data_IF_632652321757
#
_entry.id   IF_632652321757
#
_cell.length_a   1.000
_cell.length_b   1.000
_cell.length_c   1.000
_cell.angle_alpha   90.00
_cell.angle_beta   90.00
_cell.angle_gamma   90.00
#
_symmetry.space_group_name_H-M   'P 1'
#
loop_
_entity.id
_entity.type
_entity.pdbx_description
1 polymer ?
#
# COMPACT_ATOMS: atom_id res chain seq x y z
N UNK A 1 -44.77 -48.26 -2.14
CA UNK A 1 -44.36 -47.28 -1.44
C UNK A 1 -43.73 -45.83 -1.81
N UNK A 2 -44.37 -44.57 -1.75
CA UNK A 2 -43.43 -43.31 -2.52
C UNK A 2 -42.49 -42.96 -2.19
N UNK A 3 -40.79 -43.20 -2.50
CA UNK A 3 -39.91 -42.36 -1.75
C UNK A 3 -40.23 -41.07 -1.20
N UNK A 4 -40.22 -40.41 -0.03
CA UNK A 4 -40.11 -39.06 0.26
C UNK A 4 -39.12 -38.77 0.05
N UNK A 5 -38.63 -37.34 -0.80
CA UNK A 5 -37.21 -37.03 -1.19
C UNK A 5 -37.12 -35.72 0.48
N UNK A 6 -35.84 -35.92 0.76
CA UNK A 6 -35.93 -35.08 1.95
C UNK A 6 -36.16 -33.69 1.33
N UNK A 7 -36.81 -32.57 1.94
CA UNK A 7 -37.03 -31.11 1.77
C UNK A 7 -35.46 -30.22 1.44
N UNK A 8 -34.80 -30.71 0.18
CA UNK A 8 -33.80 -29.64 0.46
C UNK A 8 -33.78 -28.69 0.81
N UNK A 9 -34.73 -27.80 0.68
CA UNK A 9 -34.79 -26.39 1.17
C UNK A 9 -35.92 -26.12 2.15
N UNK A 10 -35.95 -26.61 3.26
CA UNK A 10 -36.50 -26.78 4.46
C UNK A 10 -35.69 -26.38 5.50
N UNK A 11 -34.56 -25.84 5.13
CA UNK A 11 -33.72 -24.81 5.86
C UNK A 11 -33.02 -23.48 5.30
N UNK A 12 -33.84 -23.53 4.05
CA UNK A 12 -33.62 -22.26 3.12
C UNK A 12 -34.10 -20.84 3.75
N UNK A 13 -33.63 -20.17 5.31
CA UNK A 13 -33.99 -18.78 4.83
C UNK A 13 -33.63 -18.25 3.79
N UNK A 14 -34.77 -17.06 3.27
CA UNK A 14 -34.83 -16.05 2.98
C UNK A 14 -33.63 -15.03 3.11
N UNK A 15 -32.49 -15.07 2.32
CA UNK A 15 -31.37 -14.46 3.12
C UNK A 15 -31.81 -12.93 2.19
N UNK A 16 -31.41 -11.79 3.36
CA UNK A 16 -31.26 -10.35 2.69
C UNK A 16 -30.87 -10.56 1.42
N UNK A 17 -30.60 -10.08 0.27
CA UNK A 17 -29.55 -10.12 -0.97
C UNK A 17 -28.75 -8.96 0.03
N UNK A 18 -27.32 -9.95 0.16
CA UNK A 18 -25.65 -8.91 0.46
C UNK A 18 -24.92 -9.54 -0.52
N UNK A 19 -23.94 -8.78 -0.67
CA UNK A 19 -22.59 -8.91 -1.73
C UNK A 19 -23.13 -8.55 -2.88
N UNK A 20 -23.84 -7.74 -3.01
CA UNK A 20 -24.71 -7.23 -4.40
C UNK A 20 -23.36 -6.31 -4.61
N UNK A 21 -23.14 -6.05 -5.96
CA UNK A 21 -21.65 -5.44 -6.48
C UNK A 21 -22.74 -4.25 -7.60
N UNK A 22 -22.66 -2.87 -7.94
CA UNK A 22 -23.12 -2.15 -8.50
C UNK A 22 -21.96 -1.39 -8.99
N UNK A 23 -21.77 -1.13 -10.62
CA UNK A 23 -21.26 -0.07 -11.37
C UNK A 23 -21.81 0.70 -10.54
N UNK A 24 -21.23 1.92 -10.43
CA UNK A 24 -21.84 3.51 -10.25
C UNK A 24 -21.79 3.76 -11.78
N UNK A 25 -23.39 4.38 -12.30
CA UNK A 25 -23.51 4.33 -13.75
C UNK A 25 -22.67 6.08 -13.84
N UNK A 26 -22.47 6.89 -12.96
CA UNK A 26 -21.38 7.95 -13.26
C UNK A 26 -19.98 7.60 -13.50
N UNK A 27 -19.51 6.26 -13.73
CA UNK A 27 -18.22 6.44 -13.80
C UNK A 27 -17.42 7.12 -14.82
N UNK A 28 -16.16 7.07 -14.75
CA UNK A 28 -15.52 7.70 -15.88
C UNK A 28 -14.09 7.17 -16.48
N UNK A 29 -13.65 6.66 -16.94
CA UNK A 29 -12.80 6.10 -17.21
C UNK A 29 -11.47 6.88 -16.61
N UNK A 30 -10.17 5.85 -15.65
CA UNK A 30 -9.35 6.35 -15.04
C UNK A 30 -8.25 6.85 -15.75
N UNK A 31 -7.43 7.86 -15.46
CA UNK A 31 -6.39 7.98 -16.54
C UNK A 31 -5.06 8.32 -15.45
N UNK A 32 -3.64 8.48 -15.79
CA UNK A 32 -2.70 8.86 -15.21
C UNK A 32 -1.71 9.91 -16.46
N UNK A 33 -2.02 10.97 -15.70
CA UNK A 33 -1.05 12.04 -16.40
C UNK A 33 0.52 11.79 -15.54
N UNK A 34 1.54 11.49 -16.79
CA UNK A 34 2.99 11.48 -16.31
C UNK A 34 4.08 12.42 -16.47
N UNK A 35 4.79 13.23 -15.77
CA UNK A 35 5.72 13.96 -15.90
C UNK A 35 7.49 13.51 -15.62
N UNK A 36 8.02 13.32 -16.72
CA UNK A 36 9.44 13.10 -16.80
C UNK A 36 10.67 14.12 -17.37
N UNK A 37 11.56 14.52 -16.61
CA UNK A 37 12.41 15.57 -16.80
C UNK A 37 14.41 14.44 -16.60
N UNK A 38 14.52 14.55 -17.30
CA UNK A 38 15.94 13.95 -17.36
C UNK A 38 17.28 14.99 -17.66
N UNK A 39 18.32 15.01 -16.77
CA UNK A 39 19.32 15.54 -16.73
C UNK A 39 20.79 14.26 -16.90
N UNK A 40 21.36 14.42 -18.30
CA UNK A 40 22.78 13.23 -18.25
C UNK A 40 23.61 14.37 -18.44
N UNK A 41 24.48 13.46 -17.98
CA UNK A 41 26.10 13.98 -18.21
C UNK A 41 27.31 13.73 -17.52
N UNK A 42 27.97 13.47 -18.62
CA UNK A 42 29.97 12.95 -18.55
C UNK A 42 30.40 13.74 -17.61
N UNK A 43 30.74 13.24 -16.58
CA UNK A 43 31.80 13.57 -15.64
C UNK A 43 33.14 13.54 -15.94
N UNK A 44 34.52 13.47 -15.39
CA UNK A 44 35.37 13.46 -14.95
C UNK A 44 35.91 13.02 -16.35
N UNK A 45 35.24 12.08 -17.03
CA UNK A 45 36.09 11.27 -18.37
C UNK A 45 34.99 10.13 -19.09
N UNK A 46 35.27 10.37 -19.99
CA UNK A 46 33.78 9.47 -20.90
C UNK A 46 33.51 8.12 -20.79
N UNK A 47 33.75 7.66 -19.23
CA UNK A 47 33.80 6.23 -18.32
C UNK A 47 33.04 6.69 -17.37
N UNK A 48 32.82 8.15 -17.38
CA UNK A 48 31.52 8.26 -15.39
C UNK A 48 30.59 9.43 -16.37
N UNK A 49 29.35 8.44 -15.33
CA UNK A 49 27.99 8.96 -16.52
C UNK A 49 27.07 9.60 -15.30
N UNK A 50 26.76 10.24 -14.71
CA UNK A 50 25.50 10.53 -14.02
C UNK A 50 24.23 11.40 -14.74
N UNK A 51 23.32 10.59 -14.11
CA UNK A 51 22.02 11.21 -15.06
C UNK A 51 21.17 11.32 -13.25
N UNK A 52 20.63 12.64 -13.80
CA UNK A 52 19.01 12.78 -12.53
C UNK A 52 17.75 12.54 -13.08
N UNK A 53 16.72 12.44 -12.92
CA UNK A 53 15.75 12.47 -13.19
C UNK A 53 15.08 12.89 -12.16
N UNK A 54 13.60 13.35 -12.16
CA UNK A 54 12.37 13.49 -11.82
C UNK A 54 11.03 13.21 -12.40
N UNK A 55 10.39 12.36 -11.61
CA UNK A 55 9.39 11.47 -12.38
C UNK A 55 8.24 11.53 -11.20
N UNK A 56 7.08 12.37 -12.16
CA UNK A 56 5.42 11.70 -11.31
C UNK A 56 4.96 11.54 -12.35
N UNK A 57 3.85 11.20 -11.09
CA UNK A 57 2.64 10.35 -12.06
C UNK A 57 1.33 10.89 -11.53
N UNK A 58 0.52 11.17 -11.76
CA UNK A 58 -1.03 11.93 -11.09
C UNK A 58 -1.81 10.99 -11.60
N UNK A 59 -2.42 10.01 -10.70
CA UNK A 59 -3.75 8.78 -10.83
C UNK A 59 -4.96 9.84 -10.77
N UNK A 60 -5.92 9.82 -11.58
CA UNK A 60 -7.25 10.30 -11.46
C UNK A 60 -8.21 9.70 -12.16
N UNK A 61 -9.20 9.68 -11.09
CA UNK A 61 -10.78 9.22 -11.36
C UNK A 61 -10.42 7.67 -11.43
N UNK A 62 -9.49 7.07 -10.21
CA UNK A 62 -9.17 6.15 -10.19
C UNK A 62 -10.43 5.34 -9.09
N UNK A 63 -10.21 3.80 -9.65
CA UNK A 63 -11.58 2.92 -9.17
C UNK A 63 -11.55 2.74 -7.47
N UNK A 64 -12.48 2.74 -6.79
CA UNK A 64 -13.11 2.67 -5.43
C UNK A 64 -13.78 1.94 -5.23
N UNK A 65 -14.29 1.36 -3.87
CA UNK A 65 -15.84 0.60 -3.72
C UNK A 65 -15.80 1.39 -2.52
N UNK A 66 -17.19 1.59 -2.66
CA UNK A 66 -18.24 2.54 -1.91
C UNK A 66 -19.00 1.24 -1.00
N UNK A 67 -19.69 1.52 0.01
CA UNK A 67 -20.38 0.98 0.54
C UNK A 67 -21.68 1.54 1.34
N UNK A 68 -22.44 2.33 0.41
CA UNK A 68 -23.71 3.04 0.72
C UNK A 68 -24.46 1.93 1.93
N UNK A 69 -24.47 1.22 1.90
CA UNK A 69 -25.79 0.62 2.95
C UNK A 69 -25.00 -0.08 3.83
N UNK A 70 -24.08 0.44 4.31
CA UNK A 70 -23.00 -0.23 5.40
C UNK A 70 -22.47 -1.40 5.32
N UNK A 71 -21.22 -1.42 6.02
CA UNK A 71 -20.66 -2.80 5.85
C UNK A 71 -21.05 -4.08 6.64
N UNK A 72 -20.51 -5.04 6.65
CA UNK A 72 -20.96 -6.25 7.35
C UNK A 72 -21.04 -6.43 8.53
N UNK A 73 -20.90 -5.57 9.77
CA UNK A 73 -21.05 -5.55 11.07
C UNK A 73 -22.17 -4.46 11.40
N UNK A 74 -22.76 -3.62 10.21
CA UNK A 74 -23.52 -2.92 10.82
C UNK A 74 -25.24 -3.47 10.91
N UNK A 75 -26.15 -4.06 11.95
CA UNK A 75 -27.09 -3.55 12.22
C UNK A 75 -28.02 -4.11 11.31
N UNK A 76 -28.60 -5.01 10.99
CA UNK A 76 -29.69 -4.56 9.53
C UNK A 76 -30.88 -3.65 9.65
N UNK A 77 -31.05 -3.67 10.87
CA UNK A 77 -31.77 -2.28 11.59
C UNK A 77 -31.81 -0.85 11.44
N UNK A 78 -30.11 -0.70 11.04
CA UNK A 78 -29.35 0.45 11.50
C UNK A 78 -28.56 0.93 10.32
N UNK A 79 -29.44 -0.24 8.42
CA UNK A 79 -28.80 0.32 7.53
C UNK A 79 -29.56 1.51 6.47
N UNK A 80 -29.17 2.05 5.65
CA UNK A 80 -30.10 2.74 4.62
C UNK A 80 -31.24 2.49 4.25
N UNK A 81 -30.71 1.36 3.66
CA UNK A 81 -31.70 0.51 3.43
C UNK A 81 -32.14 -0.86 3.69
N UNK A 82 -32.81 -1.26 4.87
CA UNK A 82 -33.75 -2.46 5.82
C UNK A 82 -33.89 -3.33 4.92
N UNK A 83 -33.92 -3.57 3.84
CA UNK A 83 -34.97 -4.72 3.09
C UNK A 83 -33.45 -5.67 2.61
N UNK A 84 -32.03 -4.77 1.97
CA UNK A 84 -31.11 -5.00 1.88
C UNK A 84 -29.70 -5.24 2.83
N UNK A 85 -29.10 -6.31 1.87
CA UNK A 85 -27.51 -6.27 3.29
C UNK A 85 -26.27 -5.47 2.71
N UNK A 86 -25.13 -6.11 2.59
CA UNK A 86 -24.16 -5.14 2.14
C UNK A 86 -24.04 -4.49 0.69
N UNK A 87 -24.52 -3.32 0.26
CA UNK A 87 -23.88 -3.22 -1.26
C UNK A 87 -22.98 -2.37 -1.27
N UNK A 88 -22.06 -3.11 -2.39
CA UNK A 88 -20.96 -2.49 -2.59
C UNK A 88 -20.90 -1.68 -4.19
N UNK A 89 -20.80 -0.52 -4.42
CA UNK A 89 -20.56 0.11 -5.35
C UNK A 89 -18.94 0.82 -5.49
N UNK A 90 -18.55 0.20 -6.90
CA UNK A 90 -17.27 0.39 -7.81
C UNK A 90 -18.02 1.47 -8.53
N UNK A 91 -17.07 2.54 -8.37
CA UNK A 91 -17.03 4.05 -8.52
C UNK A 91 -15.39 4.76 -9.19
N UNK A 92 -15.30 5.74 -9.69
CA UNK A 92 -13.95 6.27 -10.18
C UNK A 92 -14.34 7.56 -9.63
N UNK A 93 -13.76 7.54 -8.19
CA UNK A 93 -13.72 8.92 -7.62
C UNK A 93 -12.10 9.25 -7.05
N UNK A 94 -11.77 8.22 -6.57
CA UNK A 94 -9.99 8.18 -6.24
C UNK A 94 -9.36 8.74 -6.82
N UNK A 95 -8.19 8.89 -6.03
CA UNK A 95 -6.70 10.16 -6.53
C UNK A 95 -5.30 9.21 -6.02
N UNK A 96 -4.63 9.54 -6.83
CA UNK A 96 -3.19 9.24 -6.23
C UNK A 96 -2.21 9.89 -7.00
N UNK A 97 -0.94 10.34 -6.03
CA UNK A 97 0.08 11.19 -6.96
C UNK A 97 1.51 10.93 -6.29
N UNK A 98 1.79 9.96 -7.16
CA UNK A 98 3.75 9.63 -7.06
C UNK A 98 4.34 10.56 -7.35
N UNK A 99 5.61 10.84 -6.89
CA UNK A 99 6.53 11.98 -6.61
C UNK A 99 7.91 11.32 -6.85
N UNK A 100 9.28 11.09 -7.64
CA UNK A 100 10.33 10.75 -7.36
C UNK A 100 11.53 11.16 -8.20
N UNK A 101 12.16 11.35 -7.12
CA UNK A 101 13.57 11.88 -7.68
C UNK A 101 14.72 10.58 -7.82
N UNK A 102 15.84 10.16 -9.22
CA UNK A 102 16.18 9.17 -9.75
C UNK A 102 18.01 9.72 -9.88
N UNK A 103 18.30 9.37 -9.46
CA UNK A 103 20.39 9.81 -9.23
C UNK A 103 21.00 8.26 -9.66
N UNK A 104 20.91 8.28 -10.68
CA UNK A 104 21.97 7.20 -11.35
C UNK A 104 23.85 7.84 -11.53
N UNK A 105 24.56 6.64 -11.59
CA UNK A 105 25.95 6.74 -11.27
C UNK A 105 26.31 5.31 -12.45
N UNK A 106 26.95 6.14 -13.21
CA UNK A 106 27.91 4.67 -14.11
C UNK A 106 29.46 4.75 -14.28
N UNK A 107 30.19 4.04 -13.86
CA UNK A 107 31.76 4.00 -14.24
C UNK A 107 32.01 3.12 -14.36
N UNK A 108 32.94 2.92 -15.39
CA UNK A 108 34.02 1.83 -15.43
C UNK A 108 35.34 2.55 -14.49
N UNK A 109 35.55 2.69 -13.66
CA UNK A 109 36.84 2.27 -12.29
C UNK A 109 38.22 1.86 -13.72
N UNK A 110 37.99 0.90 -14.44
CA UNK A 110 39.39 0.89 -14.75
C UNK A 110 39.03 -0.37 -16.17
N UNK A 111 40.11 -0.97 -16.79
CA UNK A 111 39.38 -2.01 -17.40
C UNK A 111 39.06 -3.04 -17.42
N UNK A 112 38.75 -3.47 -15.74
CA UNK A 112 38.67 -4.24 -15.33
C UNK A 112 38.05 -4.02 -14.13
N UNK A 113 37.33 -3.29 -13.62
CA UNK A 113 36.50 -3.15 -12.57
C UNK A 113 34.88 -1.78 -13.43
N UNK A 114 33.93 -2.33 -13.08
CA UNK A 114 32.84 -1.38 -13.67
C UNK A 114 31.61 -1.60 -12.00
N UNK A 115 31.29 -0.40 -12.25
CA UNK A 115 30.28 -0.31 -11.26
C UNK A 115 29.19 0.42 -11.33
N UNK A 116 28.09 0.25 -10.72
CA UNK A 116 26.77 1.12 -11.19
C UNK A 116 26.02 1.49 -10.02
N UNK A 117 25.57 2.61 -9.62
CA UNK A 117 25.08 2.80 -8.17
C UNK A 117 23.89 3.71 -9.04
N UNK A 118 22.49 3.36 -8.31
CA UNK A 118 21.07 3.56 -8.40
C UNK A 118 20.41 4.47 -7.30
N UNK A 119 19.73 5.17 -6.89
CA UNK A 119 19.18 5.51 -6.01
C UNK A 119 18.24 6.44 -6.25
N UNK A 120 16.90 6.34 -5.52
CA UNK A 120 15.38 6.84 -5.92
C UNK A 120 15.07 7.35 -4.59
N UNK A 121 14.83 8.33 -4.34
CA UNK A 121 13.97 8.89 -3.37
C UNK A 121 12.29 9.03 -3.75
N UNK A 122 11.62 8.50 -3.22
CA UNK A 122 10.22 8.90 -3.42
C UNK A 122 9.29 9.03 -2.39
N UNK A 123 8.00 9.65 -3.29
CA UNK A 123 6.66 9.75 -2.19
C UNK A 123 5.62 9.42 -3.20
N UNK A 124 4.56 8.46 -2.48
CA UNK A 124 3.27 8.31 -3.18
C UNK A 124 2.32 8.24 -2.16
N UNK A 125 1.45 9.32 -2.41
CA UNK A 125 -0.05 9.28 -1.94
C UNK A 125 -1.16 9.30 -2.58
N UNK A 126 -2.33 8.27 -1.89
CA UNK A 126 -3.58 7.94 -2.16
C UNK A 126 -4.27 8.09 -1.75
N UNK A 127 -5.55 7.96 -2.00
CA UNK A 127 -6.82 7.92 -1.37
C UNK A 127 -7.45 6.26 -1.27
N UNK A 128 -6.91 5.78 -1.98
CA UNK A 128 -6.82 4.25 -1.82
C UNK A 128 -6.11 3.36 -2.53
N UNK A 129 -5.29 2.35 -1.87
CA UNK A 129 -4.14 1.85 -2.68
C UNK A 129 -4.59 0.55 -2.91
N UNK A 130 -5.69 0.06 -2.83
CA UNK A 130 -6.21 -1.30 -4.10
C UNK A 130 -7.69 -1.49 -3.96
N UNK A 131 -8.61 -2.50 -4.84
CA UNK A 131 -9.17 -2.66 -5.75
C UNK A 131 -9.93 -3.91 -4.96
N UNK A 132 -11.27 -3.64 -4.82
CA UNK A 132 -11.80 -5.07 -4.26
C UNK A 132 -11.35 -6.31 -5.58
N UNK A 133 -11.10 -7.27 -5.62
CA UNK A 133 -11.18 -8.61 -6.37
C UNK A 133 -11.69 -9.50 -6.44
N UNK A 134 -12.56 -9.62 -5.17
CA UNK A 134 -13.55 -10.45 -5.09
C UNK A 134 -14.90 -9.64 -4.62
N UNK A 135 -16.15 -10.02 -4.32
CA UNK A 135 -17.63 -9.31 -3.67
C UNK A 135 -17.56 -9.99 -2.38
N UNK A 136 -16.31 -10.66 -1.67
CA UNK A 136 -16.69 -11.03 -0.72
C UNK A 136 -15.61 -11.11 0.54
N UNK A 137 -15.56 -10.66 1.45
CA UNK A 137 -14.34 -10.60 2.42
C UNK A 137 -13.16 -9.66 1.94
N UNK A 138 -13.81 -8.15 1.57
CA UNK A 138 -12.76 -7.25 1.41
C UNK A 138 -11.68 -7.09 2.07
N UNK A 139 -10.31 -6.78 1.65
CA UNK A 139 -9.04 -6.45 2.59
C UNK A 139 -9.48 -5.05 3.33
N UNK A 140 -9.39 -5.21 4.71
CA UNK A 140 -9.20 -3.68 5.72
C UNK A 140 -9.22 -2.25 4.81
N UNK A 141 -8.24 -2.73 3.79
CA UNK A 141 -7.13 -1.77 3.28
C UNK A 141 -8.00 -0.94 2.10
N UNK A 142 -8.56 -2.31 1.48
CA UNK A 142 -9.86 -1.77 -0.13
C UNK A 142 -10.86 -1.01 0.22
N UNK A 143 -11.86 -1.21 1.30
CA UNK A 143 -12.75 -0.62 2.05
C UNK A 143 -12.25 0.48 2.83
N UNK A 144 -12.66 2.23 2.04
CA UNK A 144 -12.38 3.34 2.65
C UNK A 144 -12.97 3.52 4.29
N UNK A 145 -11.99 4.52 5.02
CA UNK A 145 -12.35 4.39 6.17
C UNK A 145 -13.71 5.02 7.01
N UNK A 146 -14.23 6.07 5.81
CA UNK A 146 -15.25 7.13 5.80
C UNK A 146 -15.84 7.07 4.19
N UNK A 147 -16.80 6.37 3.78
CA UNK A 147 -17.17 6.00 2.28
C UNK A 147 -17.15 7.71 1.36
N UNK A 148 -17.96 8.41 2.82
CA UNK A 148 -18.35 9.96 2.04
C UNK A 148 -17.45 10.96 2.11
N UNK A 149 -16.09 10.78 3.37
CA UNK A 149 -14.71 11.59 3.21
C UNK A 149 -13.85 10.76 3.37
N UNK A 150 -13.24 10.85 1.39
CA UNK A 150 -11.80 10.53 1.12
C UNK A 150 -10.76 10.96 1.92
N UNK A 151 -10.59 12.12 2.72
CA UNK A 151 -9.43 12.84 3.16
C UNK A 151 -9.10 12.57 4.23
N UNK A 152 -9.90 11.08 4.49
CA UNK A 152 -9.70 10.44 5.87
C UNK A 152 -8.90 9.59 5.66
N UNK A 153 -8.86 8.77 4.35
CA UNK A 153 -8.06 8.18 3.68
C UNK A 153 -6.96 8.78 2.62
N UNK A 154 -6.74 9.81 2.66
CA UNK A 154 -5.77 9.89 2.06
C UNK A 154 -4.18 10.17 2.34
N UNK A 155 -3.21 9.35 2.58
CA UNK A 155 -2.36 9.18 2.81
C UNK A 155 -1.21 8.16 2.29
N UNK A 156 -0.30 8.18 2.50
CA UNK A 156 1.09 7.50 2.32
C UNK A 156 0.23 6.12 1.41
N UNK A 157 0.64 5.79 0.11
CA UNK A 157 0.00 4.28 -0.40
C UNK A 157 0.63 3.41 0.11
N UNK A 158 0.31 1.89 0.38
CA UNK A 158 0.49 0.70 0.38
C UNK A 158 1.94 0.45 -0.25
N UNK A 159 1.90 0.78 -1.53
CA UNK A 159 3.39 0.76 -2.12
C UNK A 159 4.46 2.19 -2.10
N UNK A 160 4.70 2.87 -1.11
CA UNK A 160 5.57 3.79 -0.71
C UNK A 160 6.76 3.57 -0.11
N UNK A 161 7.79 3.03 -1.32
CA UNK A 161 8.59 2.90 -1.12
C UNK A 161 10.40 4.06 -1.41
N UNK A 162 9.95 4.92 -0.40
CA UNK A 162 11.08 6.45 -0.32
C UNK A 162 12.36 6.43 -0.56
N UNK A 163 12.75 5.52 -0.19
CA UNK A 163 14.59 5.14 -0.23
C UNK A 163 14.09 3.42 -0.88
N UNK A 164 15.50 3.84 -2.70
CA UNK A 164 15.42 2.33 -2.81
C UNK A 164 16.77 3.02 -4.02
N UNK A 165 18.28 2.00 -3.05
CA UNK A 165 19.48 1.98 -3.27
C UNK A 165 20.02 0.72 -3.71
N UNK A 166 20.11 0.79 -5.41
CA UNK A 166 21.57 -0.61 -6.13
C UNK A 166 22.18 -0.06 -5.88
N UNK A 167 23.40 -1.16 -5.79
CA UNK A 167 24.69 -1.31 -6.29
C UNK A 167 25.11 -2.46 -6.74
N UNK A 168 25.69 -2.19 -8.28
CA UNK A 168 25.92 -3.72 -8.76
C UNK A 168 27.47 -3.10 -9.48
N UNK A 169 28.23 -4.11 -9.46
CA UNK A 169 29.77 -4.35 -9.79
C UNK A 169 30.40 -5.44 -10.68
N UNK A 170 30.76 -5.49 -10.97
CA UNK A 170 31.48 -6.61 -12.10
C UNK A 170 33.45 -6.62 -11.89
N UNK A 171 34.03 -7.31 -11.86
CA UNK A 171 35.40 -7.29 -11.52
C UNK A 171 35.92 -8.29 -11.85
N UNK A 172 36.98 -7.90 -12.97
CA UNK A 172 37.45 -9.27 -13.42
C UNK A 172 38.84 -8.96 -12.40
N UNK A 173 39.63 -9.93 -11.93
CA UNK A 173 40.47 -10.29 -10.61
C UNK A 173 41.86 -9.72 -11.01
N UNK A 174 42.40 -8.69 -11.62
CA UNK A 174 43.41 -8.42 -12.04
C UNK A 174 44.79 -9.19 -11.77
N UNK A 175 45.25 -9.34 -10.17
CA UNK A 175 46.27 -10.51 -9.92
C UNK A 175 46.40 -11.51 -9.96
N UNK A 176 45.71 -12.55 -10.44
CA UNK A 176 45.51 -13.39 -10.98
C UNK A 176 45.13 -13.86 -12.55
N UNK A 177 45.49 -12.81 -12.67
CA UNK A 177 45.09 -13.01 -14.35
C UNK A 177 46.30 -14.27 -14.93
N UNK A 178 47.36 -14.35 -14.68
CA UNK A 178 48.72 -14.95 -15.32
C UNK A 178 48.80 -16.05 -14.22
N UNK A 179 47.90 -16.19 -13.37
CA UNK A 179 48.46 -17.64 -12.75
C UNK A 179 47.40 -18.61 -13.87
N UNK A 180 48.36 -19.40 -13.91
CA UNK A 180 47.15 -20.82 -14.32
C UNK A 180 46.45 -21.66 -14.30
N UNK A 181 46.10 -21.56 -12.85
CA UNK A 181 45.42 -22.54 -11.86
C UNK A 181 44.67 -21.96 -11.79
N UNK A 182 44.46 -19.85 -11.19
CA UNK A 182 44.04 -19.57 -10.05
C UNK A 182 42.97 -18.22 -11.56
N UNK A 183 43.86 -18.28 -12.42
CA UNK A 183 43.38 -17.20 -13.62
C UNK A 183 42.40 -16.73 -14.23
N UNK A 184 41.64 -15.90 -14.45
CA UNK A 184 39.81 -15.79 -15.03
C UNK A 184 39.05 -15.40 -14.40
N UNK A 185 38.90 -15.15 -13.08
CA UNK A 185 37.98 -14.69 -11.95
C UNK A 185 37.26 -13.64 -12.44
N UNK A 186 36.17 -13.27 -12.58
CA UNK A 186 35.06 -12.29 -12.46
C UNK A 186 34.00 -12.62 -11.13
N UNK A 187 34.31 -11.44 -10.74
CA UNK A 187 33.14 -11.18 -9.19
C UNK A 187 32.28 -10.50 -9.86
N UNK A 188 30.98 -10.09 -9.45
CA UNK A 188 29.80 -9.80 -9.48
C UNK A 188 28.75 -9.82 -8.81
N UNK A 189 28.36 -8.71 -8.28
CA UNK A 189 27.32 -8.24 -7.17
C UNK A 189 26.42 -7.14 -7.32
N UNK A 190 25.08 -7.76 -7.24
CA UNK A 190 23.91 -6.83 -7.21
C UNK A 190 23.53 -6.71 -5.39
N UNK A 191 23.48 -5.39 -5.05
CA UNK A 191 22.68 -5.25 -3.51
C UNK A 191 22.20 -4.13 -3.74
N UNK A 192 20.65 -4.46 -3.15
CA UNK A 192 19.64 -3.42 -3.41
C UNK A 192 19.02 -3.49 -1.77
N UNK A 193 19.22 -2.27 -1.52
CA UNK A 193 19.05 -1.65 0.04
C UNK A 193 17.48 -0.89 -0.40
N UNK A 194 16.19 -0.55 0.37
CA UNK A 194 15.00 -0.14 0.60
C UNK A 194 14.24 0.23 1.57
N UNK A 195 13.58 0.89 2.07
CA UNK A 195 12.94 1.24 3.30
C UNK A 195 11.52 -0.03 3.18
N UNK A 196 10.66 -0.02 4.55
CA UNK A 196 10.26 -1.01 4.58
C UNK A 196 9.34 -0.33 4.80
N UNK A 197 7.85 -0.94 3.92
CA UNK A 197 6.67 -0.79 3.82
C UNK A 197 5.82 -0.25 4.56
N UNK A 198 4.89 1.18 4.27
CA UNK A 198 4.39 1.40 5.25
C UNK A 198 2.82 0.66 5.56
N UNK A 199 2.22 0.51 6.73
CA UNK A 199 0.81 -0.30 7.05
C UNK A 199 0.23 0.90 8.34
N UNK A 200 -0.80 0.22 8.39
CA UNK A 200 -2.07 0.43 9.11
C UNK A 200 -2.02 0.42 10.05
N UNK A 201 -2.32 0.64 11.50
CA UNK A 201 -2.77 0.33 12.47
C UNK A 201 -4.01 0.36 12.60
N UNK A 202 -4.76 -0.85 13.44
CA UNK A 202 -6.33 -0.75 13.21
C UNK A 202 -6.62 -1.79 14.99
N UNK A 203 -7.65 -1.58 15.40
CA UNK A 203 -7.77 -1.38 16.26
C UNK A 203 -8.71 -2.74 16.64
N UNK A 204 -9.31 -3.42 15.92
CA UNK A 204 -9.71 -4.86 15.65
C UNK A 204 -11.63 -4.79 15.52
N UNK A 205 -11.77 -3.06 16.00
CA UNK A 205 -13.11 -2.49 15.94
C UNK A 205 -13.75 -2.29 14.91
N UNK A 206 -15.17 -1.89 14.49
CA UNK A 206 -15.83 -1.53 13.58
C UNK A 206 -15.84 -0.20 13.75
N UNK A 207 -16.30 0.49 12.07
CA UNK A 207 -16.12 2.03 11.84
C UNK A 207 -17.65 2.41 12.33
N UNK A 208 -18.36 3.62 12.13
CA UNK A 208 -19.91 3.75 12.20
C UNK A 208 -20.40 3.11 10.91
N UNK A 209 -19.54 2.99 9.94
CA UNK A 209 -20.42 2.21 8.70
C UNK A 209 -20.37 0.85 9.24
N UNK A 210 -19.73 -0.12 9.96
CA UNK A 210 -19.91 -1.42 10.02
C UNK A 210 -18.63 -2.26 9.62
N UNK A 211 -17.56 -1.36 8.96
CA UNK A 211 -16.67 -1.75 8.21
C UNK A 211 -15.45 -2.16 9.57
N UNK A 212 -15.19 -3.49 9.65
CA UNK A 212 -14.57 -4.05 10.83
C UNK A 212 -12.50 -3.44 10.32
N UNK A 213 -12.79 -2.23 9.86
CA UNK A 213 -11.01 -1.50 9.73
C UNK A 213 -11.12 -0.19 10.55
N UNK A 214 -12.13 0.15 11.93
CA UNK A 214 -11.34 0.93 12.69
C UNK A 214 -10.24 1.35 12.68
N UNK A 215 -9.46 2.63 13.41
CA UNK A 215 -8.13 2.80 13.62
C UNK A 215 -8.22 2.96 15.07
N UNK A 216 -6.72 3.30 15.89
CA UNK A 216 -6.93 3.61 17.54
C UNK A 216 -6.89 5.18 16.91
N UNK A 217 -7.28 5.53 18.11
CA UNK A 217 -7.62 7.63 18.49
C UNK A 217 -5.88 7.42 18.78
N UNK A 218 -5.36 8.51 17.81
CA UNK A 218 -4.12 8.93 18.25
C UNK A 218 -4.47 9.89 19.34
N UNK A 219 -3.74 9.65 20.31
CA UNK A 219 -2.84 9.88 21.76
C UNK A 219 -2.08 10.52 21.82
N UNK A 220 -0.88 11.55 22.06
CA UNK A 220 0.22 12.11 22.33
C UNK A 220 0.55 11.21 23.52
N UNK A 221 1.90 10.68 23.16
CA UNK A 221 2.54 9.53 24.06
C UNK A 221 2.31 8.69 24.82
N UNK A 222 1.38 8.01 23.89
CA UNK A 222 0.11 6.20 23.83
C UNK A 222 0.84 5.62 23.18
N UNK A 223 1.65 5.97 21.92
CA UNK A 223 2.39 4.81 21.02
C UNK A 223 3.90 5.07 20.79
N UNK A 224 4.72 4.25 21.23
CA UNK A 224 6.01 4.78 21.54
C UNK A 224 6.66 3.26 20.19
N UNK A 225 7.28 4.18 19.50
CA UNK A 225 7.97 3.70 18.26
C UNK A 225 9.81 3.53 18.53
N UNK A 226 9.92 2.36 18.40
CA UNK A 226 11.73 2.03 18.35
C UNK A 226 12.07 1.01 17.04
N UNK A 227 12.55 1.74 16.04
CA UNK A 227 12.79 1.08 14.70
C UNK A 227 14.38 0.08 15.21
N UNK A 228 14.38 0.46 16.47
CA UNK A 228 15.94 -1.22 16.50
C UNK A 228 15.35 -2.38 17.40
N UNK A 229 14.01 -1.94 17.69
CA UNK A 229 12.94 -3.31 18.49
C UNK A 229 12.16 -4.33 17.07
N UNK A 230 12.40 -5.67 17.65
CA UNK A 230 11.90 -6.79 16.96
C UNK A 230 10.03 -6.18 16.74
N UNK A 231 10.06 -5.12 18.16
CA UNK A 231 8.38 -5.11 18.13
C UNK A 231 7.88 -3.22 17.75
N UNK A 232 8.46 -2.75 17.07
CA UNK A 232 8.58 -0.97 16.17
C UNK A 232 7.88 -0.36 17.06
N UNK A 233 6.40 -0.89 17.49
CA UNK A 233 5.78 -0.32 17.87
C UNK A 233 5.06 -0.94 18.99
N UNK A 234 5.02 -0.39 19.95
CA UNK A 234 4.04 -0.81 21.37
C UNK A 234 3.32 0.01 21.75
N UNK A 235 2.55 0.26 22.79
CA UNK A 235 2.14 0.99 23.61
C UNK A 235 2.76 1.62 24.81
N UNK A 236 2.77 2.78 25.15
CA UNK A 236 3.69 3.15 26.34
C UNK A 236 3.07 2.47 27.70
N UNK A 237 4.14 2.64 28.74
CA UNK A 237 3.92 1.74 29.88
C UNK A 237 2.34 2.46 30.71
N UNK A 238 2.01 1.87 31.21
CA UNK A 238 0.23 2.07 31.79
C UNK A 238 -0.19 2.53 30.69
N UNK A 239 -0.41 2.43 29.28
CA UNK A 239 -1.37 2.26 28.57
C UNK A 239 -1.66 1.12 28.22
N UNK A 240 -3.58 1.09 27.86
CA UNK A 240 -3.84 -0.42 27.45
C UNK A 240 -4.48 -0.21 26.38
N UNK A 241 -4.99 -1.20 25.79
CA UNK A 241 -5.47 -0.93 24.22
C UNK A 241 -6.76 -0.65 24.10
N UNK A 242 -7.62 0.05 25.44
CA UNK A 242 -9.25 0.18 25.58
C UNK A 242 -9.18 1.75 25.26
N UNK A 243 -8.19 2.12 26.23
CA UNK A 243 -7.90 3.80 25.96
C UNK A 243 -7.54 4.18 24.37
N UNK A 244 -6.89 3.69 23.65
CA UNK A 244 -7.26 3.72 22.16
C UNK A 244 -7.44 3.23 21.33
N UNK A 245 -8.90 2.49 21.96
CA UNK A 245 -10.22 2.25 21.34
C UNK A 245 -11.26 3.22 21.03
N UNK A 246 -11.24 3.54 19.75
CA UNK A 246 -12.98 4.43 19.93
C UNK A 246 -13.90 3.72 20.49
N UNK A 247 -14.60 4.45 20.57
CA UNK A 247 -16.38 4.00 21.57
C UNK A 247 -16.81 3.93 20.23
N UNK A 248 -17.95 3.02 20.63
CA UNK A 248 -18.95 2.39 19.25
C UNK A 248 -19.21 3.37 19.06
N UNK A 249 -19.59 3.29 17.71
CA UNK A 249 -20.33 4.76 16.60
C UNK A 249 -18.92 5.38 16.60
N UNK A 250 -18.11 5.66 16.84
CA UNK A 250 -17.53 6.81 16.74
C UNK A 250 -15.74 5.99 15.59
N UNK A 251 -15.62 7.08 14.99
CA UNK A 251 -14.02 7.12 13.97
C UNK A 251 -12.92 7.13 15.24
N UNK A 252 -11.73 6.47 14.84
CA UNK A 252 -10.36 6.54 15.26
C UNK A 252 -9.97 7.78 14.89
N UNK A 253 -8.39 8.81 15.20
CA UNK A 253 -8.00 9.27 14.67
C UNK A 253 -6.63 9.49 13.99
N UNK A 254 -5.89 7.98 14.30
CA UNK A 254 -4.75 7.91 13.75
C UNK A 254 -4.97 7.59 12.05
N UNK A 255 -3.62 8.21 11.19
CA UNK A 255 -3.76 8.08 10.02
C UNK A 255 -3.80 6.58 9.28
N UNK A 256 -4.25 6.64 8.32
CA UNK A 256 -3.72 5.55 7.27
C UNK A 256 -2.16 5.53 7.13
N UNK A 257 -1.56 4.30 7.33
CA UNK A 257 0.03 3.96 6.65
C UNK A 257 1.20 5.19 8.07
N UNK A 258 0.46 5.49 9.20
CA UNK A 258 1.24 6.60 9.71
C UNK A 258 2.67 5.79 10.13
N UNK A 259 2.80 4.12 10.16
CA UNK A 259 3.80 3.51 10.47
C UNK A 259 4.14 2.37 9.10
N UNK A 260 5.67 2.16 9.45
CA UNK A 260 6.49 1.37 8.67
C UNK A 260 7.11 0.35 8.97
N UNK A 261 7.42 -0.94 8.30
CA UNK A 261 8.22 -1.89 8.91
C UNK A 261 9.75 -1.90 8.22
N UNK A 262 10.73 -2.87 8.53
CA UNK A 262 11.75 -2.79 8.13
C UNK A 262 11.89 -3.48 7.08
#
# INVERSE_FOLDING_TARGET
>A
MRPSFPNLLGNAQQSLPSGLVIPNPDTRTPYAQHVNLTVERELLNPQSIVSVAYVSTFGRKLSRALRPNGGEQLPQSQRPDTSVGVVNVLETSANSDYQSLQVSYSHRLTRDLQVRAAYTYSKFIDDVSDIPMSNQGLARDVIPFDGSDLRLDRAVSNYDLPHIFTFTYIWRVPFLRENRLLGGWTISGINTLHSGRPFTLYTGTNTPEGNNNNRPLDIAGTLVRDPSSATPIAFAEDVTRTQLTPAAGQYGTVGRNTERGD
#
